data_IF_910320898171
#
_entry.id   IF_910320898171
#
_cell.length_a   1.000
_cell.length_b   1.000
_cell.length_c   1.000
_cell.angle_alpha   90.00
_cell.angle_beta   90.00
_cell.angle_gamma   90.00
#
_symmetry.space_group_name_H-M   'P 1'
#
loop_
_entity.id
_entity.type
_entity.pdbx_description
1 polymer ?
#
# COMPACT_ATOMS: atom_id res chain seq x y z
N UNK A 1 18.93 12.11 -18.98
CA UNK A 1 20.11 12.86 -19.87
C UNK A 1 20.07 14.16 -19.02
N UNK A 2 21.48 14.34 -19.41
CA UNK A 2 21.82 15.65 -18.94
C UNK A 2 20.91 16.69 -20.04
N UNK A 3 20.72 17.90 -19.34
CA UNK A 3 19.71 18.69 -20.46
C UNK A 3 20.81 19.55 -21.23
N UNK A 4 20.80 19.46 -22.32
CA UNK A 4 21.85 20.53 -23.12
C UNK A 4 21.25 21.85 -22.56
N UNK A 5 22.47 22.21 -22.20
CA UNK A 5 23.04 23.91 -21.83
C UNK A 5 23.60 24.74 -22.34
N UNK A 6 23.96 25.79 -22.67
CA UNK A 6 24.41 26.47 -22.98
C UNK A 6 26.44 26.32 -22.29
N UNK A 7 27.33 26.53 -23.13
CA UNK A 7 28.70 26.10 -22.34
C UNK A 7 28.84 26.76 -21.41
N UNK A 8 29.90 26.08 -20.19
CA UNK A 8 29.81 27.22 -18.93
C UNK A 8 31.05 28.26 -19.27
N UNK A 9 30.53 29.50 -19.58
CA UNK A 9 31.54 30.54 -18.99
C UNK A 9 32.59 30.11 -17.85
N UNK A 10 33.30 30.31 -18.26
CA UNK A 10 35.01 30.69 -17.17
C UNK A 10 34.56 32.24 -16.20
N UNK A 11 34.12 33.05 -17.28
CA UNK A 11 33.66 34.24 -16.79
C UNK A 11 32.69 34.83 -16.79
N UNK A 12 31.68 35.83 -16.44
CA UNK A 12 30.48 36.09 -16.79
C UNK A 12 30.80 37.43 -16.81
N UNK A 13 30.33 38.24 -17.68
CA UNK A 13 30.31 39.74 -18.22
C UNK A 13 29.43 40.24 -17.03
N UNK A 14 30.24 41.57 -16.44
CA UNK A 14 29.44 42.47 -15.16
C UNK A 14 27.65 42.59 -15.86
N UNK A 15 27.39 43.40 -17.27
CA UNK A 15 26.38 43.73 -17.59
C UNK A 15 25.42 41.54 -17.25
N UNK A 16 25.76 40.94 -17.61
CA UNK A 16 25.27 39.67 -17.56
C UNK A 16 24.70 39.31 -15.97
N UNK A 17 25.35 39.72 -15.12
CA UNK A 17 25.08 39.77 -13.52
C UNK A 17 24.51 40.78 -12.96
N UNK A 18 24.31 41.68 -13.59
CA UNK A 18 23.57 43.04 -13.65
C UNK A 18 22.27 42.21 -13.56
N UNK A 19 21.64 42.06 -15.33
CA UNK A 19 20.66 41.25 -15.33
C UNK A 19 20.18 40.26 -14.89
N UNK A 20 21.35 39.30 -14.42
CA UNK A 20 20.92 38.21 -13.70
C UNK A 20 20.09 38.53 -11.87
N UNK A 21 20.83 39.43 -11.44
CA UNK A 21 20.44 40.04 -9.92
C UNK A 21 19.29 40.75 -10.42
N UNK A 22 18.99 41.85 -11.09
CA UNK A 22 17.66 42.08 -11.53
C UNK A 22 16.36 41.16 -11.89
N UNK A 23 16.96 40.20 -12.23
CA UNK A 23 15.75 39.37 -12.95
C UNK A 23 15.24 38.42 -11.50
N UNK A 24 16.58 38.29 -10.37
CA UNK A 24 16.38 37.46 -9.23
C UNK A 24 15.34 38.89 -8.21
N UNK A 25 15.42 40.07 -8.39
CA UNK A 25 14.04 41.05 -7.27
C UNK A 25 13.59 41.41 -7.47
N UNK A 26 12.53 40.35 -9.19
CA UNK A 26 11.34 40.66 -9.13
C UNK A 26 10.49 40.19 -8.38
N UNK A 27 8.87 40.64 -8.08
CA UNK A 27 8.46 39.97 -7.21
C UNK A 27 8.14 38.70 -7.92
N UNK A 28 8.01 37.91 -6.53
CA UNK A 28 7.41 36.31 -7.09
C UNK A 28 8.08 35.70 -8.17
N UNK A 29 9.48 36.03 -8.50
CA UNK A 29 10.30 35.14 -9.05
C UNK A 29 11.37 34.46 -8.03
N UNK A 30 11.10 33.20 -8.12
CA UNK A 30 12.35 32.19 -7.70
C UNK A 30 13.34 32.55 -7.90
N UNK A 31 14.65 32.37 -6.99
CA UNK A 31 15.89 32.55 -7.73
C UNK A 31 17.12 31.18 -8.26
N UNK A 32 16.08 29.87 -7.85
CA UNK A 32 16.32 29.06 -8.30
C UNK A 32 16.40 28.91 -9.61
N UNK A 33 14.50 29.68 -10.42
CA UNK A 33 14.26 29.17 -11.67
C UNK A 33 15.08 29.91 -12.56
N UNK A 34 15.56 31.32 -11.67
CA UNK A 34 16.55 32.12 -12.51
C UNK A 34 17.36 31.74 -13.10
N UNK A 35 18.19 30.92 -11.98
CA UNK A 35 19.51 30.11 -12.09
C UNK A 35 19.38 29.46 -12.94
N UNK A 36 18.41 28.20 -13.40
CA UNK A 36 18.34 27.41 -13.94
C UNK A 36 17.49 27.79 -15.66
N UNK A 37 16.96 29.05 -15.22
CA UNK A 37 16.77 29.67 -16.65
C UNK A 37 18.45 30.49 -17.43
N UNK A 38 19.30 30.70 -16.63
CA UNK A 38 20.27 31.31 -17.30
C UNK A 38 21.25 29.88 -17.19
N UNK A 39 21.11 29.11 -16.72
CA UNK A 39 22.01 27.87 -16.73
C UNK A 39 22.86 28.34 -15.64
N UNK A 40 23.11 28.40 -14.69
CA UNK A 40 23.60 28.90 -13.34
C UNK A 40 23.54 28.28 -12.09
N UNK A 41 24.62 28.40 -11.46
CA UNK A 41 24.49 27.70 -10.26
C UNK A 41 23.35 28.31 -9.25
N UNK A 42 22.28 28.14 -8.47
CA UNK A 42 22.09 28.91 -8.05
C UNK A 42 22.61 29.98 -6.47
N UNK A 43 23.55 29.11 -5.76
CA UNK A 43 24.78 29.90 -5.39
C UNK A 43 25.33 30.88 -5.64
N UNK A 44 25.11 31.12 -7.07
CA UNK A 44 25.97 32.33 -7.97
C UNK A 44 25.10 33.41 -7.81
N UNK A 45 23.86 33.36 -8.24
CA UNK A 45 22.83 34.63 -8.08
C UNK A 45 22.90 34.83 -6.40
N UNK A 46 22.67 34.05 -5.48
CA UNK A 46 23.18 34.50 -4.03
C UNK A 46 24.17 35.38 -3.45
N UNK A 47 24.85 35.28 -4.32
CA UNK A 47 26.94 35.65 -4.01
C UNK A 47 26.44 36.96 -5.25
N UNK A 48 25.71 36.86 -6.37
CA UNK A 48 26.04 38.30 -6.50
C UNK A 48 24.71 39.55 -5.90
N UNK A 49 23.60 38.62 -5.44
CA UNK A 49 22.91 39.79 -4.88
C UNK A 49 23.39 40.28 -3.42
N UNK A 50 24.59 39.48 -2.73
CA UNK A 50 25.28 40.24 -2.31
C UNK A 50 26.29 41.13 -2.33
N UNK A 51 27.15 41.20 -3.87
CA UNK A 51 27.60 42.26 -4.43
C UNK A 51 26.98 43.10 -4.79
N UNK A 52 25.60 43.00 -5.10
CA UNK A 52 25.19 44.01 -5.78
C UNK A 52 24.41 44.92 -4.32
N UNK A 53 24.06 44.64 -3.51
CA UNK A 53 23.94 45.04 -2.09
C UNK A 53 25.05 45.99 -1.66
N UNK A 54 26.55 45.62 -1.65
CA UNK A 54 27.60 45.94 -0.92
C UNK A 54 28.42 46.94 -2.25
N UNK A 55 27.58 47.18 -3.08
CA UNK A 55 27.79 48.32 -4.39
C UNK A 55 28.88 48.02 -5.68
N UNK A 56 29.06 46.89 -5.52
CA UNK A 56 30.25 46.42 -6.50
C UNK A 56 29.59 45.91 -8.41
N UNK A 57 28.56 45.17 -8.18
CA UNK A 57 28.20 45.55 -9.18
C UNK A 57 26.60 46.30 -9.54
N UNK A 58 26.63 47.22 -10.28
CA UNK A 58 25.70 48.12 -11.05
C UNK A 58 24.71 47.33 -11.60
N UNK A 59 23.80 47.68 -10.69
CA UNK A 59 21.91 47.07 -11.09
C UNK A 59 21.17 47.75 -11.64
N UNK A 60 21.32 49.16 -11.15
CA UNK A 60 20.52 50.16 -11.62
C UNK A 60 19.80 50.91 -12.91
N UNK A 61 20.81 50.31 -13.81
CA UNK A 61 20.47 50.66 -15.15
C UNK A 61 19.90 49.34 -16.38
N UNK A 62 20.01 48.56 -15.32
CA UNK A 62 19.17 47.19 -16.64
C UNK A 62 17.73 47.71 -16.36
N UNK A 63 17.21 47.43 -17.59
CA UNK A 63 15.26 47.35 -17.46
C UNK A 63 15.26 45.82 -18.15
N UNK A 64 14.33 44.96 -17.07
CA UNK A 64 13.83 43.78 -16.96
C UNK A 64 12.83 44.12 -17.95
N UNK A 65 12.00 43.41 -19.18
CA UNK A 65 10.80 43.57 -19.22
C UNK A 65 9.80 42.78 -18.23
N UNK A 66 8.87 43.49 -17.62
CA UNK A 66 7.91 42.75 -16.36
C UNK A 66 7.37 42.11 -17.39
N UNK A 67 6.89 42.07 -18.53
CA UNK A 67 6.21 40.54 -18.91
C UNK A 67 6.23 39.78 -18.55
N UNK A 68 8.17 39.40 -19.08
CA UNK A 68 8.46 37.90 -18.95
C UNK A 68 8.29 37.65 -17.52
N UNK A 69 8.74 37.86 -16.72
CA UNK A 69 8.70 37.54 -15.69
C UNK A 69 7.06 37.33 -14.96
N UNK A 70 6.40 37.68 -15.69
CA UNK A 70 4.71 37.02 -15.35
C UNK A 70 4.99 35.99 -15.92
N UNK A 71 4.90 35.64 -17.11
CA UNK A 71 5.14 34.88 -18.11
C UNK A 71 5.53 33.42 -17.21
N UNK A 72 6.92 33.73 -16.93
CA UNK A 72 8.02 32.77 -16.04
C UNK A 72 6.64 32.57 -14.64
N UNK A 73 6.19 33.52 -14.02
CA UNK A 73 5.32 32.84 -12.96
C UNK A 73 4.01 32.09 -13.63
N UNK A 74 3.61 32.39 -14.63
CA UNK A 74 2.34 31.94 -14.98
C UNK A 74 2.69 30.27 -15.45
N UNK A 75 3.74 30.43 -15.94
CA UNK A 75 4.65 29.10 -16.49
C UNK A 75 4.88 27.94 -15.79
N UNK A 76 5.46 28.44 -14.00
CA UNK A 76 5.46 27.74 -12.77
C UNK A 76 4.52 27.78 -12.45
N UNK A 77 2.77 28.02 -12.38
CA UNK A 77 2.18 27.87 -11.67
C UNK A 77 1.20 26.84 -12.51
N UNK A 78 1.23 27.12 -13.77
CA UNK A 78 0.86 25.40 -14.65
C UNK A 78 1.93 24.74 -14.68
N UNK A 79 2.75 24.74 -14.92
CA UNK A 79 4.05 23.55 -14.41
C UNK A 79 3.46 22.98 -13.57
N UNK A 80 3.34 23.21 -11.48
CA UNK A 80 3.08 22.83 -11.20
C UNK A 80 1.57 21.96 -10.75
N UNK A 81 0.52 22.85 -11.13
CA UNK A 81 -0.60 22.10 -11.44
C UNK A 81 -0.99 20.96 -12.40
N UNK A 82 -0.18 20.85 -13.54
CA UNK A 82 -0.11 19.88 -14.18
C UNK A 82 0.88 18.78 -14.03
N UNK A 83 1.99 18.78 -13.23
CA UNK A 83 2.82 17.96 -12.08
C UNK A 83 1.52 16.88 -11.15
N UNK A 84 0.74 18.18 -10.05
CA UNK A 84 -0.15 17.01 -9.47
C UNK A 84 -1.14 16.36 -10.07
N UNK A 85 -1.64 16.92 -11.59
CA UNK A 85 -2.89 16.56 -11.83
C UNK A 85 -2.37 15.02 -12.38
N UNK A 86 -1.38 15.29 -13.29
CA UNK A 86 -0.62 13.84 -13.25
C UNK A 86 -0.63 12.95 -12.30
N UNK A 87 0.24 13.12 -11.78
CA UNK A 87 0.26 12.26 -10.16
C UNK A 87 -1.14 11.81 -9.75
N UNK A 88 -2.08 13.06 -9.74
CA UNK A 88 -3.86 12.24 -9.34
C UNK A 88 -4.31 11.46 -10.25
N UNK A 89 -4.25 11.44 -11.62
CA UNK A 89 -4.94 10.42 -12.16
C UNK A 89 -3.93 9.38 -12.40
N UNK A 90 -2.62 9.74 -12.13
CA UNK A 90 -1.52 8.08 -12.30
C UNK A 90 -1.97 7.17 -10.92
N UNK A 91 -2.61 7.78 -9.95
CA UNK A 91 -3.50 7.25 -8.74
C UNK A 91 -4.35 7.01 -9.19
N UNK A 92 -5.49 7.63 -10.15
CA UNK A 92 -6.79 6.62 -10.29
C UNK A 92 -7.03 5.83 -10.96
N UNK A 93 -5.84 5.87 -11.99
CA UNK A 93 -5.88 4.80 -13.22
C UNK A 93 -5.35 3.49 -12.01
N UNK A 94 -4.78 3.93 -11.20
CA UNK A 94 -4.41 2.25 -10.52
C UNK A 94 -5.30 2.12 -9.51
N UNK A 95 -6.09 2.99 -9.28
CA UNK A 95 -7.26 2.98 -7.97
C UNK A 95 -8.33 2.24 -8.89
N UNK A 96 -8.81 2.78 -9.90
CA UNK A 96 -10.00 1.86 -10.68
C UNK A 96 -9.79 0.55 -10.98
N UNK A 97 -8.90 0.03 -10.77
CA UNK A 97 -9.09 -1.60 -10.81
C UNK A 97 -9.17 -2.49 -9.34
N UNK A 98 -9.46 -1.71 -8.29
CA UNK A 98 -9.54 -2.23 -7.08
C UNK A 98 -11.00 -1.75 -6.91
N UNK A 99 -11.83 -3.16 -6.25
CA UNK A 99 -12.95 -2.05 -5.69
C UNK A 99 -12.87 -2.27 -4.43
N UNK A 100 -12.90 -1.02 -3.79
CA UNK A 100 -13.32 -0.78 -2.28
C UNK A 100 -14.04 -1.04 -1.40
N UNK A 101 -14.57 -2.13 -0.78
CA UNK A 101 -15.46 -2.39 0.56
C UNK A 101 -15.66 -1.62 1.25
N UNK A 102 -14.40 -1.51 2.21
CA UNK A 102 -13.81 -0.95 2.98
C UNK A 102 -13.58 0.19 3.32
N UNK A 103 -13.25 1.07 4.50
CA UNK A 103 -11.60 1.87 5.03
C UNK A 103 -10.96 1.01 4.54
N UNK A 104 -10.38 0.14 5.56
CA UNK A 104 -9.23 -0.90 5.48
C UNK A 104 -8.78 -1.32 4.13
N UNK A 105 -9.66 -1.90 3.00
CA UNK A 105 -8.91 -1.38 1.88
C UNK A 105 -8.37 -0.65 1.17
N UNK A 106 -9.31 0.75 1.20
CA UNK A 106 -8.24 1.97 0.98
C UNK A 106 -7.33 2.19 1.67
N UNK A 107 -7.01 2.04 3.10
CA UNK A 107 -5.53 2.78 3.70
C UNK A 107 -4.80 1.28 3.62
N UNK A 108 -5.25 -0.10 3.32
CA UNK A 108 -4.63 -1.22 2.61
C UNK A 108 -3.90 -0.62 1.17
N UNK A 109 -4.55 -0.21 0.29
CA UNK A 109 -4.05 0.35 -1.17
C UNK A 109 -2.98 1.79 -0.41
N UNK A 110 -3.45 2.46 0.36
CA UNK A 110 -2.51 3.85 0.12
C UNK A 110 -0.96 3.02 0.85
N UNK A 111 -1.22 2.31 1.66
CA UNK A 111 -0.15 1.96 2.36
C UNK A 111 0.88 1.04 1.19
N UNK A 112 0.33 0.48 -0.14
CA UNK A 112 0.75 -0.33 -1.12
C UNK A 112 1.67 0.22 -1.89
N UNK A 113 1.22 1.75 -1.78
CA UNK A 113 1.27 3.06 -2.49
C UNK A 113 2.29 4.22 -2.24
N UNK A 114 2.64 4.20 -0.71
CA UNK A 114 3.35 5.13 0.21
C UNK A 114 4.73 5.65 -0.23
N UNK A 115 5.48 4.69 -1.24
CA UNK A 115 6.76 4.92 -1.70
C UNK A 115 6.72 5.92 -2.92
N UNK A 116 5.91 5.28 -3.73
CA UNK A 116 5.61 6.14 -5.19
C UNK A 116 4.64 7.71 -5.06
N UNK A 117 3.63 7.76 -4.11
CA UNK A 117 3.09 8.53 -3.67
C UNK A 117 2.79 9.42 -2.49
N UNK A 118 2.39 10.69 -2.47
CA UNK A 118 2.13 11.31 -1.31
C UNK A 118 0.87 11.19 -0.43
N UNK A 119 0.92 10.44 0.93
CA UNK A 119 0.11 9.87 1.33
C UNK A 119 -0.90 10.66 1.66
N UNK A 120 -1.00 11.97 1.93
CA UNK A 120 -1.37 12.91 2.45
C UNK A 120 -2.36 13.22 0.90
N UNK A 121 -1.72 13.03 -0.50
CA UNK A 121 -2.36 13.12 -1.68
C UNK A 121 -3.43 12.16 -2.05
N UNK A 122 -3.25 10.66 -1.53
CA UNK A 122 -3.99 9.44 -1.68
C UNK A 122 -5.48 10.02 -1.09
N UNK A 123 -5.29 10.24 -0.04
CA UNK A 123 -6.06 10.55 1.45
C UNK A 123 -7.25 11.15 1.10
N UNK A 124 -6.77 12.61 0.40
CA UNK A 124 -7.50 13.47 -0.25
C UNK A 124 -8.35 13.03 -1.00
N UNK A 125 -8.00 12.28 -2.12
CA UNK A 125 -8.16 11.65 -3.40
C UNK A 125 -9.51 10.44 -3.30
N UNK A 126 -9.36 9.50 -2.21
CA UNK A 126 -10.33 8.72 -1.47
C UNK A 126 -11.05 9.15 -0.29
N UNK A 127 -10.90 10.11 -0.11
CA UNK A 127 -11.67 10.80 0.83
C UNK A 127 -11.77 10.16 2.18
N UNK A 128 -10.59 10.00 2.74
CA UNK A 128 -9.96 9.76 4.08
C UNK A 128 -9.09 10.14 4.45
N UNK A 129 -8.85 9.94 6.25
CA UNK A 129 -8.18 11.14 6.97
C UNK A 129 -6.97 10.58 7.13
N UNK A 130 -5.85 11.28 7.14
CA UNK A 130 -4.42 11.01 6.84
C UNK A 130 -4.07 10.64 8.14
N UNK A 131 -5.10 11.32 9.65
CA UNK A 131 -5.19 10.59 11.05
C UNK A 131 -5.40 9.34 11.14
N UNK A 132 -6.48 8.99 10.31
CA UNK A 132 -7.01 7.03 10.53
C UNK A 132 -6.08 6.67 10.02
N UNK A 133 -5.39 6.72 8.58
CA UNK A 133 -4.14 5.80 7.97
C UNK A 133 -3.54 5.58 8.58
N UNK A 134 -2.62 6.81 9.72
CA UNK A 134 -1.89 6.23 10.55
C UNK A 134 -2.11 5.53 11.80
N UNK A 135 -3.31 5.66 12.53
CA UNK A 135 -4.21 5.28 13.07
C UNK A 135 -4.33 3.65 12.74
N UNK A 136 -4.51 3.07 11.73
CA UNK A 136 -4.75 1.80 11.21
C UNK A 136 -3.75 1.41 11.11
N UNK A 137 -2.81 1.78 10.47
CA UNK A 137 -1.36 1.50 10.47
C UNK A 137 -0.58 0.69 11.94
N UNK A 138 -1.21 1.38 12.69
CA UNK A 138 -0.37 1.54 14.39
C UNK A 138 -1.77 0.36 15.08
N UNK A 139 -2.66 -0.03 14.76
CA UNK A 139 -3.29 -0.88 14.75
C UNK A 139 -2.99 -2.50 15.01
N UNK A 140 -2.92 -3.16 16.65
CA UNK A 140 -2.20 -4.35 16.65
C UNK A 140 -3.89 -5.55 15.50
N UNK A 141 -3.13 -6.41 15.22
CA UNK A 141 -4.39 -7.09 14.78
C UNK A 141 -5.37 -7.74 15.77
N UNK A 142 -6.74 -7.50 14.98
CA UNK A 142 -7.74 -8.12 15.88
C UNK A 142 -8.08 -9.78 16.08
N UNK A 143 -8.45 -9.83 17.20
CA UNK A 143 -8.64 -11.17 17.32
C UNK A 143 -9.14 -12.07 15.83
N UNK A 144 -10.06 -11.60 15.52
CA UNK A 144 -10.47 -12.21 13.62
C UNK A 144 -9.53 -12.40 12.85
N UNK A 145 -8.87 -11.39 12.73
CA UNK A 145 -7.14 -11.41 11.83
C UNK A 145 -6.04 -12.27 12.47
N UNK A 146 -5.80 -12.41 13.38
CA UNK A 146 -5.48 -13.45 13.85
C UNK A 146 -5.55 -14.88 13.63
N UNK A 147 -6.97 -14.95 13.80
CA UNK A 147 -7.82 -16.67 13.59
C UNK A 147 -7.96 -16.42 12.27
N UNK A 148 -7.72 -15.55 11.36
CA UNK A 148 -7.82 -16.05 9.93
C UNK A 148 -6.72 -15.92 9.26
N UNK A 149 -5.88 -15.45 9.90
CA UNK A 149 -4.29 -15.94 9.54
C UNK A 149 -3.78 -17.02 9.88
N UNK A 150 -4.25 -17.55 10.71
CA UNK A 150 -4.58 -19.15 11.17
C UNK A 150 -5.58 -20.34 10.56
N UNK A 151 -6.04 -19.93 9.50
CA UNK A 151 -7.08 -20.42 9.02
C UNK A 151 -6.54 -20.34 7.78
N UNK A 152 -5.50 -18.92 7.32
CA UNK A 152 -4.96 -19.12 5.81
C UNK A 152 -3.82 -20.35 5.88
N UNK A 153 -3.17 -20.35 7.11
CA UNK A 153 -1.95 -21.08 7.46
C UNK A 153 -2.67 -22.70 7.29
N UNK A 154 -3.70 -22.71 8.17
CA UNK A 154 -4.19 -24.43 7.92
C UNK A 154 -4.39 -24.89 6.35
N UNK A 155 -5.10 -23.61 5.55
CA UNK A 155 -5.67 -23.81 4.09
C UNK A 155 -4.06 -24.34 3.36
N UNK A 156 -2.92 -23.21 3.56
CA UNK A 156 -1.82 -23.70 3.22
C UNK A 156 -1.35 -25.12 3.17
N UNK A 157 -1.19 -25.23 4.09
CA UNK A 157 -0.73 -26.80 4.99
C UNK A 157 -1.70 -28.01 4.80
N UNK A 158 -2.70 -27.93 3.86
CA UNK A 158 -3.36 -28.99 3.31
C UNK A 158 -3.36 -28.55 2.68
N UNK A 159 -3.25 -28.09 1.90
CA UNK A 159 -2.73 -27.80 0.54
C UNK A 159 -2.09 -28.48 -0.01
N UNK A 160 -0.93 -28.21 0.66
CA UNK A 160 0.83 -28.76 0.49
C UNK A 160 0.45 -30.02 0.91
N UNK A 161 0.22 -30.63 1.95
CA UNK A 161 0.07 -32.09 2.25
C UNK A 161 -0.93 -33.45 1.09
N UNK A 162 -1.39 -32.10 0.51
CA UNK A 162 -2.76 -32.82 -1.05
C UNK A 162 -1.68 -32.57 -2.23
N UNK A 163 -0.14 -32.22 -1.90
CA UNK A 163 0.56 -32.16 -3.16
C UNK A 163 -0.24 -31.31 -4.29
N UNK A 164 -0.74 -30.09 -3.88
CA UNK A 164 -1.73 -28.69 -4.32
C UNK A 164 -2.81 -29.19 -5.17
N UNK A 165 -3.29 -31.49 -5.15
CA UNK A 165 -4.23 -31.53 -5.93
C UNK A 165 -5.80 -31.09 -5.34
N UNK A 166 -5.61 -30.76 -4.34
CA UNK A 166 -7.10 -30.53 -3.61
C UNK A 166 -7.40 -28.88 -3.76
N UNK A 167 -8.67 -29.34 -4.09
CA UNK A 167 -9.67 -27.69 -4.70
C UNK A 167 -10.07 -27.24 -3.61
N UNK A 168 -10.74 -25.76 -3.50
CA UNK A 168 -11.44 -24.87 -2.76
C UNK A 168 -12.68 -26.19 -1.79
N UNK A 169 -13.42 -26.52 -2.23
CA UNK A 169 -14.49 -27.79 -1.33
C UNK A 169 -13.62 -28.82 -0.70
N UNK A 170 -12.59 -29.32 -1.06
CA UNK A 170 -11.86 -30.40 -0.42
C UNK A 170 -10.95 -29.97 0.25
N UNK A 171 -9.93 -29.12 0.47
CA UNK A 171 -9.50 -28.00 1.49
C UNK A 171 -10.75 -27.70 2.59
N UNK A 172 -12.12 -27.24 2.30
CA UNK A 172 -13.05 -26.77 3.39
C UNK A 172 -13.21 -28.33 4.26
N UNK A 173 -13.69 -29.26 3.47
CA UNK A 173 -14.04 -30.31 3.89
C UNK A 173 -12.22 -30.77 4.63
N UNK A 174 -11.43 -30.98 4.36
CA UNK A 174 -10.10 -31.18 5.59
C UNK A 174 -10.05 -30.62 6.82
N UNK A 175 -10.43 -29.31 6.81
CA UNK A 175 -10.61 -28.05 7.99
C UNK A 175 -11.77 -28.84 8.97
N UNK A 176 -12.97 -29.13 7.93
CA UNK A 176 -13.93 -29.52 9.21
C UNK A 176 -13.58 -30.81 9.88
N UNK A 177 -12.84 -31.20 9.05
CA UNK A 177 -12.59 -32.50 10.23
C UNK A 177 -11.84 -32.61 11.09
N UNK A 178 -10.80 -32.14 10.64
CA UNK A 178 -9.66 -30.88 11.61
C UNK A 178 -9.97 -30.82 13.08
N UNK A 179 -11.07 -29.58 12.69
CA UNK A 179 -11.66 -28.87 13.60
C UNK A 179 -12.89 -29.69 14.59
N UNK A 180 -13.45 -31.30 13.93
CA UNK A 180 -14.11 -32.03 14.50
C UNK A 180 -12.64 -32.94 15.37
N UNK A 181 -11.79 -33.22 14.72
CA UNK A 181 -10.82 -34.04 15.30
C UNK A 181 -10.48 -33.22 16.89
N UNK A 182 -9.95 -31.92 16.48
CA UNK A 182 -9.62 -31.23 17.86
C UNK A 182 -10.87 -31.37 19.01
N UNK A 183 -12.23 -30.97 18.29
CA UNK A 183 -13.15 -31.25 19.61
C UNK A 183 -13.73 -32.78 19.80
N UNK A 184 -13.12 -33.60 19.34
CA UNK A 184 -13.26 -34.90 19.65
C UNK A 184 -12.29 -35.57 21.21
N UNK A 185 -10.78 -34.36 20.41
CA UNK A 185 -9.66 -34.47 21.35
C UNK A 185 -10.28 -33.70 22.86
N UNK A 186 -10.82 -32.59 23.39
CA UNK A 186 -11.54 -31.38 24.13
C UNK A 186 -12.68 -32.56 24.60
N UNK A 187 -13.36 -33.61 24.37
CA UNK A 187 -14.73 -34.00 24.85
C UNK A 187 -14.04 -35.29 26.07
N UNK A 188 -12.84 -35.94 25.61
CA UNK A 188 -11.64 -36.52 26.77
C UNK A 188 -11.92 -36.38 27.78
N UNK A 189 -12.24 -35.37 28.70
CA UNK A 189 -11.88 -36.06 30.26
C UNK A 189 -13.65 -35.54 30.81
N UNK A 190 -14.64 -35.48 30.16
CA UNK A 190 -15.94 -35.44 31.52
C UNK A 190 -16.79 -35.87 30.16
N UNK A 191 -17.33 -38.00 30.87
CA UNK A 191 -18.32 -38.13 30.48
C UNK A 191 -18.22 -39.25 29.74
N UNK A 192 -17.69 -40.30 30.27
CA UNK A 192 -17.75 -42.18 30.32
C UNK A 192 -19.06 -42.42 29.83
N UNK A 193 -19.53 -42.71 28.91
CA UNK A 193 -20.40 -43.57 27.82
C UNK A 193 -20.08 -43.88 26.68
N UNK A 194 -19.14 -43.38 25.69
CA UNK A 194 -18.79 -43.77 24.63
C UNK A 194 -18.02 -44.88 24.76
N UNK A 195 -18.63 -45.93 25.27
CA UNK A 195 -17.74 -47.33 25.06
C UNK A 195 -16.16 -47.04 23.93
N UNK A 196 -15.53 -47.71 24.87
CA UNK A 196 -14.12 -47.47 23.69
C UNK A 196 -14.55 -48.40 22.33
N UNK A 197 -15.01 -49.27 22.19
CA UNK A 197 -15.40 -49.07 20.66
C UNK A 197 -16.02 -48.18 19.59
N UNK A 198 -16.59 -47.51 20.24
CA UNK A 198 -16.67 -46.25 19.45
C UNK A 198 -15.76 -45.23 18.80
N UNK A 199 -14.94 -44.47 20.53
CA UNK A 199 -13.32 -43.89 20.11
C UNK A 199 -13.04 -44.23 19.21
N UNK A 200 -12.64 -46.27 19.61
CA UNK A 200 -11.79 -47.11 18.56
C UNK A 200 -12.26 -47.44 17.20
N UNK A 201 -13.68 -47.41 16.87
CA UNK A 201 -14.24 -47.09 15.42
C UNK A 201 -14.02 -45.46 14.97
N UNK A 202 -14.04 -44.64 15.41
CA UNK A 202 -14.10 -43.34 15.14
C UNK A 202 -12.20 -42.78 14.55
N UNK A 203 -11.63 -43.61 15.74
CA UNK A 203 -10.34 -43.65 15.29
C UNK A 203 -9.69 -44.06 14.05
N UNK A 204 -10.45 -45.75 13.84
CA UNK A 204 -10.16 -46.27 12.73
C UNK A 204 -10.58 -45.76 11.50
N UNK A 205 -11.57 -45.33 11.35
CA UNK A 205 -12.09 -44.59 10.69
C UNK A 205 -11.38 -43.37 10.32
N UNK A 206 -11.31 -42.56 11.19
CA UNK A 206 -9.73 -41.49 10.58
C UNK A 206 -8.34 -42.03 10.15
N UNK A 207 -8.06 -43.36 10.59
CA UNK A 207 -7.08 -43.63 9.86
C UNK A 207 -6.91 -44.66 8.59
N UNK A 208 -8.84 -44.85 8.42
CA UNK A 208 -8.80 -45.49 7.15
C UNK A 208 -9.21 -43.93 5.65
N UNK A 209 -9.82 -42.89 6.57
CA UNK A 209 -9.84 -41.92 5.54
C UNK A 209 -8.47 -41.33 5.18
N UNK A 210 -7.25 -41.72 5.61
CA UNK A 210 -6.13 -41.05 5.24
C UNK A 210 -5.90 -41.96 4.02
N UNK A 211 -6.34 -43.14 3.36
CA UNK A 211 -6.01 -43.57 1.95
C UNK A 211 -6.72 -43.08 0.77
N UNK A 212 -7.95 -43.14 0.31
CA UNK A 212 -8.38 -43.01 -0.75
C UNK A 212 -9.29 -42.24 -1.67
N UNK A 213 -11.03 -42.37 -0.42
CA UNK A 213 -11.95 -42.05 -0.98
C UNK A 213 -12.88 -41.31 0.52
N UNK A 214 -12.63 -39.41 0.39
CA UNK A 214 -12.93 -38.80 1.42
C UNK A 214 -14.75 -38.13 1.21
N UNK A 215 -15.42 -38.35 0.00
CA UNK A 215 -16.35 -37.89 -0.39
C UNK A 215 -17.82 -38.95 -0.04
N UNK A 216 -17.75 -40.31 -0.32
CA UNK A 216 -18.42 -41.16 -0.04
C UNK A 216 -18.66 -41.40 1.42
N UNK A 217 -17.52 -41.69 2.17
CA UNK A 217 -17.52 -41.62 3.49
C UNK A 217 -18.00 -40.49 4.42
N UNK A 218 -17.88 -39.10 3.78
CA UNK A 218 -18.36 -38.10 4.40
C UNK A 218 -19.64 -37.77 4.78
N UNK A 219 -20.21 -38.60 3.82
CA UNK A 219 -21.93 -38.60 4.31
C UNK A 219 -22.60 -40.20 5.28
N UNK A 220 -21.41 -40.72 4.66
CA UNK A 220 -21.31 -42.15 6.30
C UNK A 220 -21.31 -41.45 7.22
N UNK A 221 -20.08 -40.62 7.47
CA UNK A 221 -19.76 -40.53 8.82
C UNK A 221 -21.05 -39.36 9.62
N UNK A 222 -20.99 -38.62 9.09
CA UNK A 222 -22.25 -37.37 9.45
C UNK A 222 -23.20 -38.42 9.55
N UNK A 223 -23.98 -39.52 9.12
CA UNK A 223 -25.05 -40.46 9.27
C UNK A 223 -25.09 -41.21 10.50
N UNK A 224 -23.59 -41.05 11.07
CA UNK A 224 -23.39 -42.74 12.03
C UNK A 224 -23.20 -41.52 13.06
N UNK A 225 -22.43 -40.48 13.10
CA UNK A 225 -22.62 -39.24 14.42
C UNK A 225 -23.93 -38.75 14.33
N UNK A 226 -24.89 -38.39 13.72
CA UNK A 226 -25.81 -37.99 13.90
C UNK A 226 -27.33 -39.42 14.26
N UNK A 227 -27.04 -40.44 14.27
CA UNK A 227 -27.07 -41.63 14.50
C UNK A 227 -27.01 -41.57 16.14
N UNK A 228 -25.70 -41.85 16.12
CA UNK A 228 -25.03 -41.87 18.03
C UNK A 228 -25.78 -41.00 18.84
N UNK A 229 -25.56 -39.30 17.78
CA UNK A 229 -26.35 -38.52 18.66
C UNK A 229 -27.85 -38.83 19.14
N UNK A 230 -28.33 -39.18 18.26
CA UNK A 230 -30.02 -39.79 18.50
C UNK A 230 -29.80 -40.82 19.47
N UNK A 231 -29.43 -41.47 19.43
CA UNK A 231 -28.88 -43.06 20.71
C UNK A 231 -28.49 -42.34 21.78
N UNK A 232 -28.09 -41.46 22.08
CA UNK A 232 -27.87 -40.28 23.45
C UNK A 232 -28.59 -39.84 23.59
N UNK A 233 -29.42 -39.66 23.31
CA UNK A 233 -30.82 -38.66 23.56
C UNK A 233 -31.81 -39.29 24.26
N UNK A 234 -32.02 -40.29 23.93
CA UNK A 234 -32.98 -41.52 24.56
C UNK A 234 -34.45 -41.13 24.37
N UNK A 235 -35.21 -41.23 23.28
CA UNK A 235 -35.94 -41.68 22.34
C UNK A 235 -36.01 -43.02 21.69
#
# INVERSE_FOLDING_TARGET
MPTPGPRTTYRYSDVFKATAVRLSQLPGVSVRDVAESLYIHPFMLSRWRKLAREGVIMSKGVEVDKAVAAELKALREMKRKYERLQVEHDLLKKSHRVHFRSKDDIFAFIAHHQEAHPVRTMCRLHGVSPSGFYAWQQRPASQRAIDDAGLVERIRLAHARSRQTYGSPRIHAALQLRTLSSVVDDLAPKDILLSLSVVEKIRATIKECREEHQDELLASLECIVLKLSRAARGD
#
